data_IF_381729825389
#
_entry.id   IF_381729825389
#
_cell.length_a   1.000
_cell.length_b   1.000
_cell.length_c   1.000
_cell.angle_alpha   90.00
_cell.angle_beta   90.00
_cell.angle_gamma   90.00
#
_symmetry.space_group_name_H-M   'P 1'
#
loop_
_entity.id
_entity.type
_entity.pdbx_description
1 polymer ?
#
# COMPACT_ATOMS: atom_id res chain seq x y z
N UNK A 1 20.69 -11.88 9.25
CA UNK A 1 20.13 -10.50 9.00
C UNK A 1 20.55 -9.93 8.10
N UNK A 2 19.62 -9.80 7.06
CA UNK A 2 19.98 -9.06 5.73
C UNK A 2 21.32 -7.88 5.59
N UNK A 3 20.75 -7.07 6.45
CA UNK A 3 21.91 -6.07 6.63
C UNK A 3 23.32 -6.43 6.96
N UNK A 4 23.31 -7.57 7.50
CA UNK A 4 25.04 -8.03 8.11
C UNK A 4 25.36 -8.59 6.51
N UNK A 5 25.18 -8.68 5.63
CA UNK A 5 25.71 -9.35 3.99
C UNK A 5 25.73 -8.12 3.18
N UNK A 6 25.71 -6.59 3.87
CA UNK A 6 25.92 -5.55 3.15
C UNK A 6 27.54 -5.51 3.18
N UNK A 7 28.34 -5.56 2.15
CA UNK A 7 29.44 -5.12 2.06
C UNK A 7 30.00 -4.26 2.69
N UNK A 8 31.25 -3.33 2.91
CA UNK A 8 31.47 -2.42 3.65
C UNK A 8 31.80 -1.16 2.75
N UNK A 9 31.29 -1.31 0.89
CA UNK A 9 31.16 -0.79 0.02
C UNK A 9 29.92 -0.49 -0.52
N UNK A 10 28.84 -1.37 0.29
CA UNK A 10 27.76 -1.33 0.42
C UNK A 10 26.64 -0.69 0.88
N UNK A 11 25.61 -0.17 0.45
CA UNK A 11 24.44 0.51 1.12
C UNK A 11 23.14 -0.14 1.96
N UNK A 12 22.76 0.04 3.30
CA UNK A 12 21.49 -0.53 3.55
C UNK A 12 20.70 0.94 3.27
N UNK A 13 19.54 0.62 2.49
CA UNK A 13 18.60 1.77 2.61
C UNK A 13 17.38 0.85 3.78
N UNK A 14 17.15 1.64 4.94
CA UNK A 14 16.10 1.48 5.79
C UNK A 14 14.78 2.29 6.22
N UNK A 15 14.32 1.70 6.44
CA UNK A 15 12.92 3.30 7.12
C UNK A 15 13.62 3.33 8.34
N UNK A 16 13.49 4.80 9.05
CA UNK A 16 13.72 5.22 9.81
C UNK A 16 12.70 5.07 11.05
N UNK A 17 11.40 5.18 10.18
CA UNK A 17 9.74 4.81 11.58
C UNK A 17 9.76 3.49 11.84
N UNK A 18 10.08 2.74 11.54
CA UNK A 18 9.98 1.27 11.67
C UNK A 18 10.99 0.77 13.05
N UNK A 19 11.00 0.81 14.26
CA UNK A 19 12.15 1.07 15.15
C UNK A 19 12.26 -0.65 14.85
N UNK A 20 12.33 -2.12 14.22
CA UNK A 20 12.83 -3.03 13.89
C UNK A 20 13.75 -3.08 12.88
N UNK A 21 13.61 -1.87 11.92
CA UNK A 21 14.35 -1.92 11.01
C UNK A 21 15.59 -0.75 11.27
N UNK A 22 15.16 0.03 11.82
CA UNK A 22 16.45 1.21 11.89
C UNK A 22 17.25 0.81 12.64
N UNK A 23 16.83 0.02 14.23
CA UNK A 23 17.83 -1.18 14.86
C UNK A 23 19.04 -1.87 14.20
N UNK A 24 18.47 -2.34 12.74
CA UNK A 24 19.16 -3.20 11.97
C UNK A 24 20.79 -1.94 11.67
N UNK A 25 20.77 -0.62 11.38
CA UNK A 25 21.69 0.22 11.34
C UNK A 25 23.28 -0.20 11.82
N UNK A 26 22.61 -0.74 13.03
CA UNK A 26 24.18 -0.90 13.93
C UNK A 26 24.81 -1.72 13.61
N UNK A 27 24.19 -2.98 12.79
CA UNK A 27 24.71 -4.39 12.27
C UNK A 27 25.07 -4.37 10.81
N UNK A 28 25.05 -3.33 10.24
CA UNK A 28 25.63 -2.64 8.78
C UNK A 28 26.81 -2.68 9.05
N UNK A 29 27.51 -3.34 7.80
CA UNK A 29 29.21 -3.47 8.00
C UNK A 29 29.39 -2.21 6.33
N UNK A 30 28.32 -1.78 5.28
CA UNK A 30 28.30 -0.45 4.75
C UNK A 30 27.97 0.67 5.12
N UNK A 31 27.45 1.74 4.58
CA UNK A 31 26.91 2.71 4.86
C UNK A 31 25.28 2.69 4.73
N UNK A 32 24.26 3.31 5.94
CA UNK A 32 23.28 3.33 5.93
C UNK A 32 22.57 4.92 4.93
N UNK A 33 21.31 4.74 4.03
CA UNK A 33 20.71 5.51 4.04
C UNK A 33 19.14 5.55 4.49
N UNK A 34 18.83 6.36 5.24
CA UNK A 34 17.42 6.22 5.63
C UNK A 34 16.81 6.78 4.85
N UNK A 35 15.21 6.74 5.34
CA UNK A 35 14.10 7.43 4.56
C UNK A 35 12.60 7.35 5.20
N UNK A 36 12.21 8.58 5.69
CA UNK A 36 10.88 8.98 6.27
C UNK A 36 10.43 9.79 5.68
N UNK A 37 9.26 9.95 6.40
CA UNK A 37 8.11 10.92 5.46
C UNK A 37 8.27 12.46 6.20
N UNK A 38 8.79 12.21 7.52
CA UNK A 38 9.17 13.65 8.36
C UNK A 38 10.97 13.53 8.81
N UNK A 39 11.60 14.31 7.94
CA UNK A 39 13.12 15.10 8.30
C UNK A 39 13.01 15.11 9.69
N UNK A 40 12.57 15.20 10.72
CA UNK A 40 12.32 15.96 12.26
C UNK A 40 12.54 14.35 12.92
N UNK A 41 11.53 13.53 12.74
CA UNK A 41 12.03 12.14 13.36
C UNK A 41 13.30 11.96 13.92
N UNK A 42 13.59 11.55 14.87
CA UNK A 42 14.38 11.57 15.88
C UNK A 42 15.89 10.98 15.55
N UNK A 43 15.68 9.58 14.49
CA UNK A 43 16.55 9.01 13.59
C UNK A 43 17.22 9.75 12.88
N UNK A 44 16.29 10.26 12.03
CA UNK A 44 16.49 10.99 10.57
C UNK A 44 17.36 12.35 11.49
N UNK A 45 17.04 13.38 11.67
CA UNK A 45 17.11 14.21 12.43
C UNK A 45 19.13 14.12 13.15
N UNK A 46 19.11 13.32 13.64
CA UNK A 46 20.20 12.96 13.85
C UNK A 46 21.61 12.63 12.87
N UNK A 47 20.87 11.70 12.13
CA UNK A 47 21.33 10.92 11.15
C UNK A 47 21.67 12.26 9.86
N UNK A 48 21.14 12.88 9.62
CA UNK A 48 21.10 13.99 9.11
C UNK A 48 22.19 15.02 9.60
N UNK A 49 22.12 15.53 10.77
CA UNK A 49 22.84 16.26 11.32
C UNK A 49 24.56 15.71 11.05
N UNK A 50 24.79 14.28 10.99
CA UNK A 50 25.58 13.33 11.03
C UNK A 50 26.83 13.70 9.54
N UNK A 51 26.18 14.36 8.64
CA UNK A 51 26.37 14.50 6.96
C UNK A 51 26.12 13.29 6.32
N UNK A 52 25.56 12.46 6.64
CA UNK A 52 24.88 10.93 6.33
C UNK A 52 23.20 11.20 5.41
N UNK A 53 23.41 9.85 4.38
CA UNK A 53 22.48 10.09 3.36
C UNK A 53 21.28 9.76 3.78
N UNK A 54 20.06 10.58 3.40
CA UNK A 54 19.20 10.82 3.46
C UNK A 54 18.06 11.08 2.72
N UNK A 55 16.45 10.46 2.66
CA UNK A 55 15.51 10.96 1.63
C UNK A 55 14.17 10.79 2.62
N UNK A 56 14.00 12.30 2.41
CA UNK A 56 12.53 12.87 3.11
C UNK A 56 11.97 13.32 2.31
N UNK A 57 10.29 13.63 3.07
CA UNK A 57 9.53 14.61 2.42
C UNK A 57 9.56 16.09 2.91
N UNK A 58 9.89 17.58 2.40
CA UNK A 58 9.36 19.00 2.61
C UNK A 58 8.62 19.63 1.30
N UNK A 59 7.69 20.02 1.99
CA UNK A 59 6.92 21.05 1.02
C UNK A 59 6.77 20.40 -0.33
N UNK A 60 6.47 19.35 -0.73
CA UNK A 60 5.49 18.54 -1.11
C UNK A 60 6.64 18.13 -2.21
N UNK A 61 7.83 18.12 -1.68
CA UNK A 61 9.26 17.14 -2.51
C UNK A 61 9.79 16.45 -1.47
N UNK A 62 10.09 14.92 -2.65
CA UNK A 62 10.97 14.31 -2.08
C UNK A 62 12.45 14.77 -2.09
N UNK A 63 12.84 14.55 -0.99
CA UNK A 63 14.39 15.23 -1.10
C UNK A 63 15.50 14.20 -0.39
N UNK A 64 16.41 13.75 -1.54
CA UNK A 64 17.69 13.20 -1.15
C UNK A 64 18.74 14.33 -0.78
N UNK A 65 19.43 13.90 0.54
CA UNK A 65 20.32 14.95 1.28
C UNK A 65 21.76 14.16 1.53
N UNK A 66 22.71 14.57 1.25
CA UNK A 66 23.63 14.23 2.33
C UNK A 66 24.67 15.38 2.32
N UNK A 67 25.19 15.72 3.55
CA UNK A 67 26.05 16.94 3.96
C UNK A 67 25.11 18.34 4.17
N UNK A 68 25.93 19.00 2.66
CA UNK A 68 25.40 20.22 1.99
C UNK A 68 24.86 19.81 0.43
N UNK A 69 24.75 18.47 -0.02
CA UNK A 69 24.27 18.37 -0.96
C UNK A 69 22.39 18.16 -1.04
N UNK A 70 21.49 18.72 -1.47
CA UNK A 70 20.29 18.05 -1.86
C UNK A 70 19.79 18.20 -3.14
N UNK A 71 19.16 17.06 -3.24
CA UNK A 71 18.31 16.90 -4.52
C UNK A 71 16.76 16.70 -4.45
N UNK A 72 15.46 17.69 -5.35
CA UNK A 72 14.47 18.01 -5.04
C UNK A 72 13.86 16.97 -6.43
N UNK A 73 12.32 15.93 -5.81
CA UNK A 73 11.77 15.92 -6.82
C UNK A 73 10.51 15.95 -6.31
N UNK A 74 9.91 16.88 -7.43
CA UNK A 74 8.14 17.12 -6.93
C UNK A 74 7.54 15.82 -6.82
N UNK A 75 6.70 15.69 -5.70
CA UNK A 75 5.64 14.53 -5.70
C UNK A 75 4.57 14.96 -6.77
N UNK A 76 4.36 15.83 -7.33
CA UNK A 76 2.99 16.11 -8.45
C UNK A 76 3.67 15.20 -9.47
N UNK A 77 4.99 15.51 -9.67
CA UNK A 77 5.52 14.58 -10.74
C UNK A 77 5.90 13.19 -10.96
N UNK A 78 5.34 12.64 -9.66
CA UNK A 78 5.48 11.00 -9.23
C UNK A 78 3.87 10.65 -9.19
N UNK A 79 3.32 10.18 -10.47
CA UNK A 79 2.02 9.85 -11.03
C UNK A 79 1.63 8.75 -9.53
N UNK A 80 2.70 7.80 -8.87
CA UNK A 80 2.22 6.95 -8.33
C UNK A 80 1.95 7.31 -6.85
N UNK A 81 1.94 8.22 -6.36
CA UNK A 81 1.90 9.42 -5.09
C UNK A 81 0.73 10.10 -5.21
N UNK A 82 -0.18 10.46 -6.52
CA UNK A 82 -1.34 10.63 -6.39
C UNK A 82 -0.91 12.67 -6.02
N UNK A 83 0.35 12.74 -6.41
CA UNK A 83 1.14 14.57 -5.91
C UNK A 83 1.26 14.65 -4.02
N UNK A 84 1.60 13.14 -3.46
CA UNK A 84 2.01 12.88 -2.50
C UNK A 84 0.49 12.34 -1.63
N UNK A 85 -0.38 12.72 -2.21
CA UNK A 85 -1.98 11.80 -1.28
C UNK A 85 -1.58 10.78 -0.73
N UNK A 86 -1.18 9.54 -1.07
CA UNK A 86 -0.77 8.14 -1.36
C UNK A 86 0.78 7.71 -0.01
N UNK A 87 0.15 8.11 1.38
CA UNK A 87 1.49 8.11 1.67
C UNK A 87 2.11 6.97 2.24
N UNK A 88 1.75 5.68 1.69
CA UNK A 88 2.54 4.23 1.42
C UNK A 88 3.48 4.49 0.06
N UNK A 89 2.65 5.16 -0.84
CA UNK A 89 3.56 4.83 -2.17
C UNK A 89 4.73 6.34 -2.05
N UNK A 90 4.56 7.25 -1.37
CA UNK A 90 5.63 7.67 -1.35
C UNK A 90 6.29 7.38 -0.46
N UNK A 91 6.89 6.55 0.48
CA UNK A 91 7.50 5.55 1.15
C UNK A 91 7.93 4.74 0.34
N UNK A 92 7.19 3.94 -0.35
CA UNK A 92 8.20 3.29 -1.85
C UNK A 92 8.72 4.04 -2.65
N UNK A 93 8.34 5.32 -3.22
CA UNK A 93 9.53 5.68 -3.60
C UNK A 93 10.22 6.88 -3.40
N UNK A 94 10.24 6.51 -1.92
CA UNK A 94 11.74 7.04 -1.19
C UNK A 94 12.39 5.83 -1.20
N UNK A 95 12.18 4.86 -0.76
CA UNK A 95 12.73 3.30 -0.44
C UNK A 95 13.67 3.24 -2.23
N UNK A 96 13.13 3.55 -3.11
CA UNK A 96 13.50 3.50 -4.21
C UNK A 96 14.37 4.19 -4.80
N UNK A 97 14.11 5.75 -4.70
CA UNK A 97 14.98 6.91 -5.02
C UNK A 97 16.48 6.41 -3.81
N UNK A 98 16.12 5.90 -2.64
CA UNK A 98 18.00 5.98 -1.78
C UNK A 98 18.39 4.79 -2.32
N UNK A 99 17.73 3.13 -3.26
CA UNK A 99 18.22 2.64 -3.71
C UNK A 99 18.84 2.97 -5.05
N UNK A 100 18.34 3.92 -6.33
CA UNK A 100 18.64 3.99 -6.90
C UNK A 100 19.91 5.06 -7.08
N UNK A 101 20.10 5.97 -5.99
CA UNK A 101 21.53 6.71 -5.97
C UNK A 101 22.71 5.55 -4.97
N UNK A 102 21.86 5.06 -4.01
CA UNK A 102 22.89 3.79 -3.89
C UNK A 102 23.43 3.36 -4.85
N UNK A 103 23.18 2.70 -5.85
CA UNK A 103 23.74 2.79 -6.60
C UNK A 103 24.20 3.29 -8.07
N UNK A 104 24.49 4.60 -7.71
CA UNK A 104 24.91 5.77 -8.76
C UNK A 104 24.05 6.06 -9.70
N UNK A 105 22.69 5.69 -10.25
CA UNK A 105 22.08 6.10 -11.47
C UNK A 105 22.08 7.25 -11.14
N UNK A 106 22.04 8.37 -12.16
CA UNK A 106 22.24 9.48 -12.67
C UNK A 106 20.66 10.14 -12.11
N UNK A 107 20.48 11.83 -11.48
CA UNK A 107 19.21 11.88 -11.61
C UNK A 107 18.46 12.19 -12.42
N UNK A 108 18.92 12.50 -13.67
CA UNK A 108 18.14 12.15 -14.67
C UNK A 108 16.97 10.91 -15.23
N UNK A 109 18.21 10.04 -14.83
CA UNK A 109 17.46 8.90 -15.14
C UNK A 109 16.12 8.03 -13.79
N UNK A 110 16.44 8.74 -12.63
CA UNK A 110 15.80 8.89 -11.67
C UNK A 110 14.52 9.33 -11.88
N UNK A 111 14.48 10.58 -12.14
CA UNK A 111 13.26 11.46 -12.34
C UNK A 111 12.56 10.42 -13.28
N UNK A 112 13.15 10.74 -14.70
CA UNK A 112 12.13 9.99 -15.65
C UNK A 112 11.27 8.77 -15.47
N UNK A 113 12.14 7.82 -14.76
CA UNK A 113 11.53 6.41 -14.02
C UNK A 113 10.38 6.63 -13.41
N UNK A 114 10.56 7.51 -12.41
CA UNK A 114 9.74 8.35 -11.44
C UNK A 114 8.32 8.77 -12.12
N UNK A 115 8.84 9.57 -13.02
CA UNK A 115 7.30 10.19 -13.87
C UNK A 115 6.92 9.04 -14.64
N UNK A 116 7.62 8.31 -15.79
CA UNK A 116 7.02 7.48 -16.24
C UNK A 116 6.03 6.53 -15.65
N UNK A 117 6.43 5.68 -14.03
CA UNK A 117 5.87 4.63 -13.63
C UNK A 117 4.40 5.28 -13.50
N UNK A 118 3.98 3.95 -13.81
CA UNK A 118 2.37 4.22 -14.12
C UNK A 118 2.21 2.93 -12.95
N UNK A 119 0.48 3.03 -12.19
CA UNK A 119 0.24 1.76 -11.02
C UNK A 119 -0.61 1.01 -12.13
N UNK A 120 -0.57 0.84 -13.27
CA UNK A 120 -1.19 0.08 -14.35
C UNK A 120 -1.22 -1.77 -13.96
N UNK A 121 -2.14 -2.04 -14.59
CA UNK A 121 -2.12 -4.00 -14.36
C UNK A 121 -0.77 -4.48 -14.93
N UNK A 122 -0.27 -3.77 -16.38
CA UNK A 122 0.60 -4.59 -16.57
C UNK A 122 1.98 -4.11 -15.94
N UNK A 123 1.95 -2.99 -15.35
CA UNK A 123 3.51 -2.70 -14.42
C UNK A 123 3.67 -3.57 -13.06
N UNK A 124 2.15 -3.89 -12.35
CA UNK A 124 2.05 -3.39 -10.66
C UNK A 124 0.75 -4.02 -10.96
N UNK A 125 0.34 -5.31 -11.62
CA UNK A 125 -1.24 -6.16 -11.03
C UNK A 125 -1.22 -6.36 -9.51
N UNK A 126 -2.41 -5.67 -9.29
CA UNK A 126 -2.69 -5.79 -7.62
C UNK A 126 -1.98 -5.11 -6.80
N UNK A 127 -1.58 -3.79 -7.13
CA UNK A 127 -1.02 -3.22 -6.15
C UNK A 127 -1.03 -1.93 -6.34
N UNK A 128 -2.85 -1.62 -6.14
CA UNK A 128 -3.44 -0.21 -5.55
C UNK A 128 -3.72 0.24 -7.27
N UNK A 129 -4.42 -0.52 -7.95
CA UNK A 129 -4.84 -0.42 -9.39
C UNK A 129 -5.49 0.15 -9.31
N UNK A 130 -6.08 1.40 -10.12
CA UNK A 130 -6.93 2.39 -9.88
C UNK A 130 -7.88 2.28 -11.39
N UNK A 131 -9.03 2.00 -11.38
CA UNK A 131 -10.32 2.15 -12.13
C UNK A 131 -11.11 3.32 -12.12
N UNK A 132 -11.69 3.41 -13.27
CA UNK A 132 -13.02 4.31 -13.22
C UNK A 132 -14.26 3.23 -13.95
N UNK A 133 -15.28 2.93 -12.85
CA UNK A 133 -16.15 2.88 -13.18
C UNK A 133 -17.82 3.44 -13.10
N UNK A 134 -18.33 3.90 -14.59
CA UNK A 134 -19.69 4.69 -13.84
C UNK A 134 -19.47 5.47 -13.12
N UNK A 135 -18.28 6.84 -12.92
CA UNK A 135 -17.77 7.48 -12.30
C UNK A 135 -17.80 7.30 -11.15
N UNK A 136 -17.82 6.49 -10.95
CA UNK A 136 -17.03 5.48 -9.44
C UNK A 136 -15.64 5.31 -9.66
N UNK A 137 -14.91 5.29 -8.29
CA UNK A 137 -13.59 4.73 -8.23
C UNK A 137 -13.62 3.35 -8.19
N UNK A 138 -12.84 2.38 -8.85
CA UNK A 138 -12.66 1.13 -7.99
C UNK A 138 -11.14 0.68 -7.88
N UNK A 139 -10.56 0.42 -6.83
CA UNK A 139 -9.04 0.19 -6.49
C UNK A 139 -9.06 -1.70 -6.33
N UNK A 140 -7.94 -2.01 -6.92
CA UNK A 140 -7.55 -3.46 -7.12
C UNK A 140 -6.03 -3.41 -6.12
N UNK A 141 -6.62 -4.48 -5.08
CA UNK A 141 -4.91 -4.73 -4.00
C UNK A 141 -4.68 -5.75 -4.05
N UNK A 142 -3.46 -6.41 -3.32
CA UNK A 142 -3.21 -7.96 -2.73
C UNK A 142 -2.78 -7.54 -1.35
N UNK A 143 -3.08 -6.57 -0.98
CA UNK A 143 -2.93 -6.36 1.03
C UNK A 143 -3.46 -7.65 1.37
N UNK A 144 -2.79 -8.43 2.22
CA UNK A 144 -3.44 -9.22 3.14
C UNK A 144 -3.29 -9.47 4.81
N UNK A 145 -2.60 -7.88 5.12
CA UNK A 145 -2.22 -8.05 6.26
C UNK A 145 -2.46 -6.60 7.27
N UNK A 146 -2.93 -6.86 8.44
CA UNK A 146 -3.58 -5.61 9.46
C UNK A 146 -2.67 -4.24 8.80
N UNK A 147 -1.50 -4.14 8.78
CA UNK A 147 -0.22 -2.69 8.22
C UNK A 147 -1.09 -2.53 7.14
N UNK A 148 -0.97 -3.39 5.84
CA UNK A 148 -1.77 -3.14 4.60
C UNK A 148 -2.69 -2.62 4.86
N UNK A 149 -4.16 -2.96 5.70
CA UNK A 149 -5.02 -2.53 5.45
C UNK A 149 -5.44 -1.44 6.40
N UNK A 150 -4.62 -0.96 6.85
CA UNK A 150 -4.08 0.49 7.85
C UNK A 150 -3.60 1.22 6.71
N UNK A 151 -2.48 0.98 6.19
CA UNK A 151 -2.43 2.12 4.81
C UNK A 151 -2.83 2.17 3.54
N UNK A 152 -3.68 0.96 3.52
CA UNK A 152 -4.79 1.34 2.51
C UNK A 152 -6.29 1.88 3.00
N UNK A 153 -6.69 1.92 4.22
CA UNK A 153 -7.79 2.63 4.71
C UNK A 153 -6.87 4.18 4.33
N UNK A 154 -5.89 4.45 5.36
CA UNK A 154 -5.26 6.06 4.83
C UNK A 154 -5.36 6.27 3.69
N UNK A 155 -5.10 5.58 2.44
CA UNK A 155 -4.95 5.87 1.00
C UNK A 155 -6.23 6.61 0.53
N UNK A 156 -7.03 5.36 0.83
CA UNK A 156 -8.77 5.46 0.43
C UNK A 156 -9.63 6.75 1.08
N UNK A 157 -8.87 6.93 2.16
CA UNK A 157 -9.60 8.20 3.08
C UNK A 157 -9.31 9.42 2.43
N UNK A 158 -7.77 9.44 1.70
CA UNK A 158 -7.24 10.73 1.10
C UNK A 158 -7.91 10.84 -0.13
N UNK A 159 -9.03 10.02 -0.81
CA UNK A 159 -9.16 10.34 -2.44
C UNK A 159 -10.84 10.93 -1.87
N UNK A 160 -11.67 11.34 -2.73
CA UNK A 160 -12.73 11.82 -2.46
C UNK A 160 -13.90 10.98 -2.78
N UNK A 161 -14.97 10.60 -2.12
CA UNK A 161 -15.74 9.72 -2.19
C UNK A 161 -17.10 10.28 -1.05
N UNK A 162 -18.37 10.32 -1.96
CA UNK A 162 -19.50 9.75 -1.34
C UNK A 162 -19.75 8.94 -0.41
N UNK A 163 -19.39 7.36 -1.08
CA UNK A 163 -19.49 6.08 0.09
C UNK A 163 -18.49 5.43 -0.18
N UNK A 164 -17.93 4.33 0.48
CA UNK A 164 -16.79 3.95 0.25
C UNK A 164 -17.12 2.43 0.80
N UNK A 165 -17.15 1.20 -0.20
CA UNK A 165 -17.37 0.29 -0.01
C UNK A 165 -15.93 -0.92 0.06
N UNK A 166 -15.94 -2.14 0.63
CA UNK A 166 -14.80 -3.04 0.26
C UNK A 166 -15.02 -4.46 0.05
N UNK A 167 -14.81 -5.13 -0.70
CA UNK A 167 -14.44 -6.87 -0.74
C UNK A 167 -12.80 -7.35 -0.61
N UNK A 168 -13.30 -8.30 0.37
CA UNK A 168 -12.16 -8.70 1.23
C UNK A 168 -12.52 -10.57 2.10
N UNK A 169 -11.30 -10.90 1.38
CA UNK A 169 -11.17 -12.44 2.19
C UNK A 169 -10.05 -12.56 2.71
N UNK A 170 -10.09 -13.63 3.91
CA UNK A 170 -8.83 -13.75 4.46
C UNK A 170 -7.71 -14.85 4.06
N UNK A 171 -7.04 -14.84 4.06
CA UNK A 171 -5.71 -15.88 3.84
C UNK A 171 -5.68 -17.21 5.02
N UNK A 172 -6.15 -18.26 4.99
CA UNK A 172 -6.49 -18.82 6.07
C UNK A 172 -5.31 -19.52 6.70
N UNK A 173 -3.98 -19.24 6.12
CA UNK A 173 -2.52 -19.69 6.63
C UNK A 173 -2.09 -18.74 7.57
N UNK A 174 -3.57 -17.28 7.72
CA UNK A 174 -2.96 -16.42 8.60
C UNK A 174 -3.32 -16.50 10.36
N UNK A 175 -2.69 -15.87 11.21
CA UNK A 175 -3.42 -16.34 12.68
C UNK A 175 -5.04 -15.68 12.72
N UNK A 176 -5.35 -15.93 13.73
CA UNK A 176 -7.24 -16.09 13.59
C UNK A 176 -7.05 -14.28 14.12
N UNK A 177 -6.07 -13.75 15.00
CA UNK A 177 -6.35 -12.53 15.28
C UNK A 177 -6.14 -11.35 13.85
N UNK A 178 -4.61 -11.93 12.59
CA UNK A 178 -4.26 -11.33 11.88
C UNK A 178 -5.93 -11.41 10.95
N UNK A 179 -6.57 -11.87 10.66
CA UNK A 179 -7.93 -11.99 10.19
C UNK A 179 -8.98 -11.59 10.88
N UNK A 180 -9.26 -11.52 12.05
CA UNK A 180 -10.16 -10.62 12.76
C UNK A 180 -9.87 -9.20 12.57
N UNK A 181 -8.91 -8.70 12.48
CA UNK A 181 -7.84 -7.24 13.01
C UNK A 181 -8.17 -6.76 11.54
N UNK A 182 -7.83 -7.36 10.43
CA UNK A 182 -8.24 -6.92 9.52
C UNK A 182 -9.75 -6.20 8.97
N UNK A 183 -10.51 -6.88 9.30
CA UNK A 183 -12.47 -6.57 9.07
C UNK A 183 -12.41 -5.50 10.39
N UNK A 184 -11.95 -5.13 11.33
CA UNK A 184 -11.57 -4.28 12.67
C UNK A 184 -11.26 -2.90 12.06
N UNK A 185 -10.17 -3.15 11.19
CA UNK A 185 -9.72 -2.08 10.38
C UNK A 185 -10.71 -1.44 9.78
N UNK A 186 -11.03 -2.17 8.57
CA UNK A 186 -11.87 -2.08 7.62
C UNK A 186 -13.23 -1.58 8.00
N UNK A 187 -13.91 -2.13 9.05
CA UNK A 187 -15.00 -1.41 9.41
C UNK A 187 -15.29 -0.33 10.26
N UNK A 188 -14.06 0.61 10.19
CA UNK A 188 -14.08 1.65 10.88
C UNK A 188 -14.00 2.58 9.33
N UNK A 189 -13.62 2.07 8.37
CA UNK A 189 -13.28 3.57 7.41
C UNK A 189 -14.10 2.97 6.30
N UNK A 190 -15.18 1.55 6.39
CA UNK A 190 -15.96 1.52 5.19
C UNK A 190 -17.00 1.50 5.34
N UNK A 191 -18.53 2.17 4.16
CA UNK A 191 -19.46 1.94 5.02
C UNK A 191 -20.35 1.01 4.70
N UNK A 192 -19.65 -0.30 3.32
CA UNK A 192 -20.10 -1.66 3.24
C UNK A 192 -19.07 -2.46 2.56
N UNK A 193 -19.18 -3.61 3.69
CA UNK A 193 -17.99 -4.48 4.04
C UNK A 193 -18.73 -6.01 2.92
N UNK A 194 -18.18 -6.29 1.90
CA UNK A 194 -18.18 -7.72 0.92
C UNK A 194 -17.47 -8.75 1.71
N UNK A 195 -18.02 -9.83 2.30
CA UNK A 195 -16.85 -10.68 2.44
C UNK A 195 -16.63 -11.64 1.91
N UNK A 196 -16.03 -12.02 1.34
CA UNK A 196 -16.02 -13.62 0.22
C UNK A 196 -15.19 -14.73 0.53
N UNK A 197 -15.69 -15.77 0.29
CA UNK A 197 -14.85 -17.31 0.95
C UNK A 197 -14.61 -18.11 -0.47
N UNK A 198 -13.02 -17.87 -0.65
CA UNK A 198 -12.79 -18.46 -1.91
C UNK A 198 -12.23 -20.25 -1.93
N UNK A 199 -12.51 -21.06 -2.72
CA UNK A 199 -12.68 -22.45 -3.10
C UNK A 199 -11.39 -22.98 -2.02
N UNK A 200 -9.97 -22.35 -2.06
CA UNK A 200 -8.79 -22.89 -1.53
C UNK A 200 -8.26 -21.76 0.25
N UNK A 201 -9.34 -22.54 1.28
CA UNK A 201 -8.70 -22.18 2.66
C UNK A 201 -7.44 -21.97 3.19
N UNK A 202 -6.74 -22.72 2.16
CA UNK A 202 -5.73 -23.10 3.11
C UNK A 202 -5.17 -23.61 3.95
N UNK A 203 -6.03 -24.72 4.12
CA UNK A 203 -5.81 -25.88 5.49
C UNK A 203 -6.82 -25.20 6.23
N UNK A 204 -7.81 -24.45 6.10
CA UNK A 204 -8.79 -24.18 7.21
C UNK A 204 -10.36 -25.07 6.26
N UNK A 205 -11.22 -25.13 7.22
CA UNK A 205 -12.34 -25.73 6.71
C UNK A 205 -13.29 -24.37 6.51
N UNK A 206 -13.86 -24.85 5.51
CA UNK A 206 -15.19 -23.87 4.73
C UNK A 206 -15.73 -23.52 6.00
N UNK A 207 -16.14 -21.59 5.81
CA UNK A 207 -16.67 -20.94 6.77
C UNK A 207 -16.37 -20.57 8.20
N UNK A 208 -14.75 -21.26 8.18
CA UNK A 208 -13.70 -20.73 9.55
C UNK A 208 -13.42 -18.96 9.49
N UNK A 209 -12.53 -18.86 7.64
CA UNK A 209 -12.09 -17.86 7.49
C UNK A 209 -13.06 -16.72 7.61
N UNK A 210 -14.41 -17.41 7.26
CA UNK A 210 -15.87 -15.92 7.18
C UNK A 210 -15.89 -15.39 8.39
N UNK A 211 -16.10 -16.80 9.01
CA UNK A 211 -16.65 -16.69 10.68
C UNK A 211 -15.46 -15.41 11.14
N UNK A 212 -14.42 -15.82 11.07
CA UNK A 212 -13.24 -14.83 11.96
C UNK A 212 -13.60 -13.58 11.36
N UNK A 213 -13.52 -13.40 10.01
CA UNK A 213 -14.21 -11.60 9.35
C UNK A 213 -15.39 -11.72 9.93
N UNK A 214 -16.27 -12.22 9.90
CA UNK A 214 -17.07 -11.49 10.55
C UNK A 214 -17.61 -10.94 12.20
N UNK A 215 -16.66 -11.83 12.26
CA UNK A 215 -16.27 -11.54 13.93
C UNK A 215 -15.60 -10.15 14.05
N UNK A 216 -14.22 -9.98 13.35
CA UNK A 216 -13.82 -8.86 13.57
C UNK A 216 -14.49 -7.24 13.14
N UNK A 217 -15.68 -7.40 12.15
CA UNK A 217 -16.63 -6.66 11.79
C UNK A 217 -17.74 -5.99 12.85
N UNK A 218 -18.01 -6.97 13.95
CA UNK A 218 -18.82 -6.66 14.95
C UNK A 218 -18.24 -5.65 15.77
N UNK A 219 -19.36 -4.50 15.71
CA UNK A 219 -19.53 -3.59 16.63
C UNK A 219 -18.49 -2.46 15.55
N UNK A 220 -18.50 -2.68 14.44
CA UNK A 220 -17.95 -1.78 13.38
C UNK A 220 -18.39 -0.14 13.70
N UNK A 221 -18.05 0.55 14.08
CA UNK A 221 -18.75 2.01 14.53
C UNK A 221 -19.32 2.85 12.57
N UNK A 222 -18.59 2.43 11.68
CA UNK A 222 -19.02 2.59 10.28
C UNK A 222 -19.71 1.72 9.01
N UNK A 223 -19.47 0.47 9.77
CA UNK A 223 -19.97 -0.12 8.40
C UNK A 223 -22.04 -0.65 8.60
N UNK A 224 -22.31 0.16 7.98
CA UNK A 224 -24.24 -0.17 8.44
C UNK A 224 -24.79 -1.74 7.29
N UNK A 225 -23.91 -1.89 5.95
CA UNK A 225 -24.14 -3.77 5.59
C UNK A 225 -23.03 -4.01 5.55
N UNK A 226 -23.04 -5.63 5.34
CA UNK A 226 -22.34 -6.14 4.89
C UNK A 226 -22.89 -7.29 4.55
N UNK A 227 -22.39 -8.37 3.84
CA UNK A 227 -22.86 -9.82 2.88
C UNK A 227 -21.68 -10.53 2.84
N UNK A 228 -22.14 -12.08 3.00
CA UNK A 228 -20.82 -12.90 2.70
C UNK A 228 -21.39 -13.85 1.08
N UNK A 229 -20.56 -14.03 0.50
CA UNK A 229 -20.84 -14.38 -0.93
C UNK A 229 -19.77 -15.91 -1.10
N UNK A 230 -19.91 -16.43 -1.65
CA UNK A 230 -18.69 -17.48 -2.27
C UNK A 230 -18.11 -17.48 -3.33
N UNK A 231 -17.21 -17.18 -3.15
CA UNK A 231 -16.65 -17.11 -4.51
C UNK A 231 -15.86 -15.36 -4.83
N UNK A 232 -14.62 -14.81 -5.36
CA UNK A 232 -13.80 -13.83 -5.49
C UNK A 232 -14.85 -13.00 -6.72
N UNK A 233 -14.93 -13.24 -7.69
CA UNK A 233 -16.09 -13.06 -8.81
C UNK A 233 -16.98 -12.73 -8.80
N UNK A 234 -17.81 -13.84 -8.13
CA UNK A 234 -19.19 -12.81 -7.67
C UNK A 234 -19.03 -11.96 -7.01
N UNK A 235 -18.45 -12.04 -6.14
CA UNK A 235 -18.07 -10.89 -4.59
C UNK A 235 -17.71 -9.60 -5.65
N UNK A 236 -16.75 -9.49 -6.39
CA UNK A 236 -16.57 -8.64 -7.14
C UNK A 236 -17.58 -7.72 -7.93
N UNK A 237 -18.25 -8.69 -8.90
CA UNK A 237 -19.33 -8.00 -9.82
C UNK A 237 -20.35 -7.77 -8.81
N UNK A 238 -21.02 -8.33 -7.73
CA UNK A 238 -21.99 -7.54 -6.44
C UNK A 238 -21.65 -6.47 -6.16
N UNK A 239 -20.02 -6.02 -5.58
CA UNK A 239 -19.79 -4.76 -5.38
C UNK A 239 -19.63 -4.12 -6.69
N UNK A 240 -19.24 -4.45 -7.89
CA UNK A 240 -18.62 -2.95 -9.00
C UNK A 240 -20.56 -2.59 -9.65
N UNK A 241 -21.52 -3.16 -9.60
CA UNK A 241 -22.70 -3.72 -10.12
C UNK A 241 -23.55 -2.56 -9.22
N UNK A 242 -23.40 -2.58 -8.08
CA UNK A 242 -23.89 -1.48 -6.93
C UNK A 242 -23.38 -0.05 -6.98
N UNK A 243 -22.47 -0.08 -7.71
CA UNK A 243 -21.21 1.50 -7.38
C UNK A 243 -22.22 2.55 -8.41
N UNK A 244 -22.18 3.97 -7.84
CA UNK A 244 -22.62 5.11 -8.15
C UNK A 244 -21.66 5.67 -8.29
N UNK A 245 -21.82 6.90 -9.19
CA UNK A 245 -20.90 8.35 -9.64
C UNK A 245 -20.80 9.04 -7.80
N UNK A 246 -19.48 9.12 -7.97
CA UNK A 246 -18.90 9.55 -6.90
C UNK A 246 -18.54 9.07 -6.00
N UNK A 247 -18.90 7.39 -5.56
CA UNK A 247 -18.90 6.30 -4.46
C UNK A 247 -17.00 5.64 -5.16
N UNK A 248 -16.64 4.87 -4.05
CA UNK A 248 -14.91 4.15 -3.99
C UNK A 248 -15.70 2.59 -3.34
N UNK A 249 -14.47 1.95 -4.22
CA UNK A 249 -15.11 0.36 -3.87
C UNK A 249 -13.33 0.12 -3.82
N UNK A 250 -12.93 -0.73 -2.66
CA UNK A 250 -11.88 -1.28 -2.55
C UNK A 250 -12.05 -2.78 -2.53
N UNK A 251 -11.33 -3.09 -3.68
CA UNK A 251 -11.05 -4.16 -4.24
C UNK A 251 -10.16 -5.49 -3.58
N UNK A 252 -10.19 -5.94 -2.24
CA UNK A 252 -8.92 -6.51 -1.97
C UNK A 252 -8.57 -8.21 -2.82
N UNK A 253 -7.89 -8.10 -3.81
CA UNK A 253 -7.49 -9.77 -4.55
C UNK A 253 -7.09 -10.38 -3.70
N UNK A 254 -7.55 -11.92 -4.26
CA UNK A 254 -6.38 -13.06 -4.08
C UNK A 254 -6.11 -13.49 -5.26
N UNK A 255 -6.80 -13.57 -6.39
CA UNK A 255 -6.55 -14.60 -7.22
C UNK A 255 -5.75 -13.17 -8.63
N UNK A 256 -4.87 -12.51 -8.31
CA UNK A 256 -4.62 -11.46 -8.75
C UNK A 256 -4.51 -11.29 -10.46
N UNK A 257 -3.90 -11.98 -11.08
CA UNK A 257 -4.25 -11.71 -12.37
C UNK A 257 -5.55 -12.25 -13.09
N UNK A 258 -6.24 -12.98 -12.78
CA UNK A 258 -7.31 -13.62 -12.63
C UNK A 258 -8.77 -12.20 -12.30
N UNK A 259 -8.41 -11.75 -11.24
CA UNK A 259 -9.35 -10.57 -10.89
C UNK A 259 -8.68 -9.51 -11.25
N UNK A 260 -7.83 -9.10 -11.98
CA UNK A 260 -7.20 -7.89 -12.71
C UNK A 260 -8.15 -7.66 -14.06
N UNK A 261 -7.80 -9.02 -14.70
CA UNK A 261 -8.16 -9.09 -15.87
C UNK A 261 -9.82 -9.37 -15.62
N UNK A 262 -10.67 -9.39 -14.83
CA UNK A 262 -12.28 -9.73 -14.25
C UNK A 262 -12.57 -8.22 -14.47
N UNK A 263 -12.01 -7.22 -13.64
CA UNK A 263 -12.46 -6.10 -13.23
C UNK A 263 -12.47 -5.01 -14.45
N UNK A 264 -11.12 -5.51 -15.29
CA UNK A 264 -11.20 -4.42 -16.27
C UNK A 264 -12.27 -5.12 -17.88
N UNK A 265 -12.23 -6.27 -17.79
CA UNK A 265 -13.13 -6.25 -18.29
C UNK A 265 -14.63 -5.68 -18.13
N UNK A 266 -15.02 -5.95 -16.69
CA UNK A 266 -16.07 -4.93 -16.40
C UNK A 266 -16.46 -3.48 -16.68
N UNK A 267 -15.00 -3.18 -15.81
CA UNK A 267 -14.74 -1.69 -16.48
C UNK A 267 -15.35 -1.35 -18.00
N UNK A 268 -14.56 -2.22 -18.94
CA UNK A 268 -14.94 -1.90 -20.44
C UNK A 268 -16.28 -2.07 -20.71
N UNK A 269 -17.07 -2.73 -20.05
CA UNK A 269 -18.66 -3.26 -20.58
C UNK A 269 -19.52 -2.06 -20.11
N UNK A 270 -18.90 -1.27 -18.85
CA UNK A 270 -19.71 -0.25 -18.19
C UNK A 270 -19.57 1.41 -18.21
#
# INVERSE_FOLDING_TARGET
>A
MIVQNVSASGVAVLNATDPNVATMASKCKGSVTFFALDRHHPIMATHLAQGHAAVYVEDGHLVAAQGKFKYYISLSQVPITLGGAISFQVENVMASVAAAWALKVDWATIEAGLASFSNDSDNAAGRFNMFKHRGATVIADYGHNPDAMSALVQAVEALPATRRSVVISGAGDRRDQDIRQQTEILGRAFDEVVMFEDQCQRGRKDGEVIALLREGLKGAPRTKESCEIYGEFIAIDKAMDKLKDGELCLILVDQVEEAMAHIAAKVAAG
#
